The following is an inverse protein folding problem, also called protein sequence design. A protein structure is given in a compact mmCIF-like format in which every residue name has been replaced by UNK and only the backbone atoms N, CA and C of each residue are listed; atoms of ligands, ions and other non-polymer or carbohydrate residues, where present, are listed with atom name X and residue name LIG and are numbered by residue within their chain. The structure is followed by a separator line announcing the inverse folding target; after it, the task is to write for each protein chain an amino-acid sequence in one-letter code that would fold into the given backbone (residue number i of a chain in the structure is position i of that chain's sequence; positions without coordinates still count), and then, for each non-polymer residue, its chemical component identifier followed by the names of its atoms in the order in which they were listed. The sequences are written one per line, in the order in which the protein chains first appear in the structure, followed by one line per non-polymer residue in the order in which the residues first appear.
data_IF_744421245906
#
_entry.id   IF_744421245906
#
_cell.length_a   1.000
_cell.length_b   1.000
_cell.length_c   1.000
_cell.angle_alpha   90.00
_cell.angle_beta   90.00
_cell.angle_gamma   90.00
#
_symmetry.space_group_name_H-M   'P 1'
#
loop_
_entity.id
_entity.type
_entity.pdbx_description
1 polymer ?
#
# COMPACT_ATOMS: atom_id res chain seq x y z
N UNK A 1 24.37 -4.13 19.22
CA UNK A 1 23.41 -2.94 19.18
C UNK A 1 22.50 -2.80 18.76
N UNK A 2 23.71 -2.29 17.41
CA UNK A 2 22.36 -1.46 16.26
C UNK A 2 21.12 -2.92 16.07
N UNK A 3 20.67 -3.86 15.91
CA UNK A 3 20.16 -4.66 15.22
C UNK A 3 19.07 -4.95 16.00
N UNK A 4 18.78 -4.43 17.43
CA UNK A 4 17.62 -4.83 18.83
C UNK A 4 17.39 -3.12 18.41
N UNK A 5 17.92 -2.29 18.05
CA UNK A 5 17.28 -0.60 17.96
C UNK A 5 16.35 -0.80 16.49
N UNK A 6 16.83 -1.64 15.66
CA UNK A 6 15.85 -1.54 14.07
C UNK A 6 14.73 -2.57 14.61
N UNK A 7 14.87 -3.57 15.43
CA UNK A 7 13.52 -4.72 15.26
C UNK A 7 12.87 -3.76 16.49
N UNK A 8 13.07 -2.89 17.19
CA UNK A 8 12.52 -2.63 18.42
C UNK A 8 11.50 -1.08 17.64
N UNK A 9 12.12 -0.34 16.70
CA UNK A 9 11.58 0.51 15.85
C UNK A 9 10.50 -0.01 14.73
N UNK A 10 11.23 -1.17 13.86
CA UNK A 10 10.20 -1.90 12.94
C UNK A 10 8.98 -2.80 13.91
N UNK A 11 8.77 -3.36 15.40
CA UNK A 11 7.76 -3.91 15.68
C UNK A 11 6.65 -2.46 16.39
N UNK A 12 6.70 -1.12 16.55
CA UNK A 12 6.30 0.11 17.21
C UNK A 12 4.95 -0.12 15.89
N UNK A 13 3.58 -0.17 16.41
CA UNK A 13 2.56 0.19 15.93
C UNK A 13 2.26 1.97 15.34
N UNK A 14 2.73 2.62 16.01
CA UNK A 14 2.69 3.63 14.86
C UNK A 14 3.39 3.78 13.68
N UNK A 15 4.98 3.15 13.79
CA UNK A 15 6.12 3.18 12.60
C UNK A 15 5.11 2.58 11.82
N UNK A 16 4.94 1.60 11.64
CA UNK A 16 4.10 0.46 10.46
C UNK A 16 2.52 0.96 9.87
N UNK A 17 1.94 2.00 11.30
CA UNK A 17 0.99 2.97 10.81
C UNK A 17 1.06 3.87 9.37
N UNK A 18 2.08 4.40 10.35
CA UNK A 18 2.29 5.86 9.10
C UNK A 18 3.08 5.10 8.18
N UNK A 19 3.82 4.19 7.92
CA UNK A 19 4.10 3.81 6.45
C UNK A 19 3.52 3.14 5.74
N UNK A 20 2.52 2.69 6.12
CA UNK A 20 1.47 2.36 5.32
C UNK A 20 0.48 3.24 4.75
N UNK A 21 0.01 3.95 5.49
CA UNK A 21 -0.44 5.22 5.25
C UNK A 21 0.78 6.62 4.12
N UNK A 22 1.65 6.27 4.21
CA UNK A 22 2.63 7.11 3.08
C UNK A 22 2.45 6.86 2.03
N UNK A 23 3.06 5.06 1.95
CA UNK A 23 2.56 4.43 0.65
C UNK A 23 1.10 4.12 0.23
N UNK A 24 0.34 4.55 0.72
CA UNK A 24 -1.04 4.69 0.18
C UNK A 24 -1.00 5.61 -0.38
N UNK A 25 -0.51 7.05 0.08
CA UNK A 25 -0.52 8.45 -0.49
C UNK A 25 0.24 8.05 -1.85
N UNK A 26 1.36 7.94 -1.64
CA UNK A 26 1.70 7.81 -2.73
C UNK A 26 1.79 6.69 -4.07
N UNK A 27 1.11 5.66 -3.62
CA UNK A 27 0.08 5.06 -4.48
C UNK A 27 -0.80 5.78 -5.36
N UNK A 28 -1.76 5.91 -4.46
CA UNK A 28 -2.54 6.41 -4.72
C UNK A 28 -2.33 7.91 -6.10
N UNK A 29 -1.38 8.66 -5.66
CA UNK A 29 -1.01 10.01 -6.53
C UNK A 29 -0.41 9.00 -7.76
N UNK A 30 0.39 8.22 -7.89
CA UNK A 30 0.90 7.37 -9.06
C UNK A 30 -0.80 7.24 -10.05
N UNK A 31 -1.52 5.92 -8.69
CA UNK A 31 -2.63 6.18 -9.71
C UNK A 31 -3.81 6.75 -10.50
N UNK A 32 -3.25 8.23 -9.93
CA UNK A 32 -3.80 9.67 -11.02
C UNK A 32 -2.79 10.06 -12.10
N UNK A 33 -1.62 9.59 -12.28
CA UNK A 33 -0.85 10.17 -13.20
C UNK A 33 -1.32 10.08 -14.74
N UNK A 34 -2.17 8.80 -14.89
CA UNK A 34 -2.35 7.92 -16.27
C UNK A 34 -3.60 8.96 -16.88
N UNK A 35 -3.15 9.63 -17.86
CA UNK A 35 -4.50 10.39 -18.85
C UNK A 35 -5.45 9.22 -19.90
N UNK A 36 -6.46 8.69 -18.54
CA UNK A 36 -7.29 7.98 -18.78
C UNK A 36 -8.42 8.25 -20.17
N UNK A 37 -8.52 7.49 -21.35
CA UNK A 37 -9.60 7.50 -22.31
C UNK A 37 -10.90 7.86 -21.58
N UNK A 38 -11.79 8.72 -22.94
CA UNK A 38 -12.55 9.28 -22.73
C UNK A 38 -13.89 8.04 -22.56
N UNK A 39 -13.74 6.92 -23.03
CA UNK A 39 -14.67 5.59 -23.42
C UNK A 39 -14.53 5.10 -22.61
N UNK A 40 -13.72 5.48 -21.15
CA UNK A 40 -13.30 4.12 -20.16
C UNK A 40 -14.56 4.47 -18.80
N UNK A 41 -15.24 6.11 -18.84
CA UNK A 41 -16.19 6.31 -18.02
C UNK A 41 -16.48 6.21 -16.55
N UNK A 42 -17.03 5.50 -15.83
CA UNK A 42 -16.60 4.57 -13.98
C UNK A 42 -15.76 4.05 -14.04
N UNK A 43 -15.60 3.25 -15.34
CA UNK A 43 -14.07 2.23 -15.14
C UNK A 43 -13.11 2.71 -14.67
N UNK A 44 -12.62 4.08 -15.14
CA UNK A 44 -10.96 4.33 -14.66
C UNK A 44 -11.70 4.90 -13.33
N UNK A 45 -12.16 5.19 -12.57
CA UNK A 45 -12.46 5.62 -11.33
C UNK A 45 -12.08 4.53 -10.31
N UNK A 46 -12.52 3.66 -10.13
CA UNK A 46 -12.62 2.22 -9.11
C UNK A 46 -11.08 1.93 -9.01
N UNK A 47 -9.97 1.72 -9.95
CA UNK A 47 -8.72 1.47 -9.22
C UNK A 47 -7.98 2.91 -8.82
N UNK A 48 -8.31 3.96 -8.92
CA UNK A 48 -8.06 5.35 -8.26
C UNK A 48 -8.05 5.09 -6.83
N UNK A 49 -9.23 3.87 -6.36
CA UNK A 49 -9.36 3.59 -5.01
C UNK A 49 -9.04 2.30 -4.50
N UNK A 50 -8.55 1.64 -5.13
CA UNK A 50 -7.46 0.15 -4.80
C UNK A 50 -6.94 0.59 -3.80
N UNK A 51 -5.66 1.59 -4.03
CA UNK A 51 -4.52 1.68 -2.80
C UNK A 51 -5.11 2.03 -1.72
N UNK A 52 -6.31 3.00 -0.95
CA UNK A 52 -6.79 3.44 0.17
C UNK A 52 -7.76 2.00 0.68
N UNK A 53 -8.07 1.19 -0.40
CA UNK A 53 -9.08 -0.26 0.30
C UNK A 53 -7.53 -0.73 0.81
N UNK A 54 -6.36 -1.36 -0.31
CA UNK A 54 -5.16 -2.23 -0.21
C UNK A 54 -5.12 -1.52 1.14
N UNK A 55 -4.82 -0.66 2.01
CA UNK A 55 -3.99 -0.14 2.75
C UNK A 55 -4.80 -0.22 3.83
N UNK A 56 -5.94 0.05 4.45
CA UNK A 56 -7.14 -0.11 5.04
C UNK A 56 -7.13 -1.75 5.26
N UNK A 57 -7.15 -2.63 3.84
CA UNK A 57 -6.69 -4.35 4.39
C UNK A 57 -5.79 -4.82 5.04
N UNK A 58 -4.47 -4.29 4.37
CA UNK A 58 -2.91 -3.83 5.06
C UNK A 58 -3.62 -3.93 6.89
N UNK A 59 -3.68 -2.90 6.88
CA UNK A 59 -3.88 -2.07 8.52
C UNK A 59 -4.91 -2.93 9.41
N UNK A 60 -5.95 -4.16 9.16
CA UNK A 60 -6.19 -4.90 9.47
C UNK A 60 -5.96 -6.20 9.97
N UNK A 61 -5.49 -6.55 8.51
CA UNK A 61 -4.72 -7.80 8.65
C UNK A 61 -3.22 -7.15 9.72
N UNK A 62 -2.73 -6.56 9.70
CA UNK A 62 -1.65 -6.36 10.87
C UNK A 62 -1.56 -6.21 12.16
N UNK A 63 -3.27 -5.53 12.32
CA UNK A 63 -4.09 -5.49 13.83
C UNK A 63 -3.76 -6.95 14.30
N UNK A 64 -5.13 -7.54 13.46
CA UNK A 64 -5.17 -9.72 13.82
C UNK A 64 -3.97 -10.15 13.79
N UNK A 65 -2.70 -9.66 12.81
CA UNK A 65 -1.72 -10.79 13.15
C UNK A 65 -0.95 -10.40 14.50
N UNK A 66 -0.95 -8.93 14.95
CA UNK A 66 -0.02 -8.91 16.17
C UNK A 66 -1.15 -9.80 17.39
N UNK A 67 -2.19 -9.83 17.19
CA UNK A 67 -2.78 -11.09 18.17
C UNK A 67 -1.98 -12.38 18.73
N UNK A 68 -1.33 -12.65 17.11
CA UNK A 68 -0.87 -13.97 17.26
C UNK A 68 0.56 -14.28 17.37
N UNK A 69 1.02 -13.16 16.60
CA UNK A 69 2.40 -13.05 15.98
C UNK A 69 3.03 -11.57 16.32
N UNK A 70 3.97 -11.88 17.70
CA UNK A 70 4.49 -10.28 18.25
C UNK A 70 5.65 -9.66 17.65
N UNK A 71 6.32 -10.70 17.02
CA UNK A 71 7.97 -9.90 16.81
C UNK A 71 8.13 -9.82 15.28
N UNK A 72 7.13 -10.38 14.46
CA UNK A 72 7.53 -10.13 13.06
C UNK A 72 6.06 -9.71 12.17
N UNK A 73 5.20 -9.18 13.25
CA UNK A 73 4.14 -8.65 12.12
C UNK A 73 4.28 -7.36 11.28
N UNK A 74 5.19 -6.74 11.44
CA UNK A 74 6.10 -5.42 10.31
C UNK A 74 6.28 -6.59 8.76
N UNK A 75 6.27 -7.87 8.99
CA UNK A 75 6.15 -7.96 7.22
C UNK A 75 5.09 -8.04 6.56
N UNK A 76 3.38 -8.17 7.22
CA UNK A 76 2.36 -7.19 6.73
C UNK A 76 2.82 -6.21 6.33
N UNK A 77 2.71 -5.23 6.79
CA UNK A 77 3.08 -3.74 6.43
C UNK A 77 3.99 -3.88 5.18
N UNK A 78 4.66 -4.77 4.76
CA UNK A 78 5.96 -4.66 3.99
C UNK A 78 4.75 -4.91 2.34
N UNK A 79 4.40 -6.50 2.65
CA UNK A 79 3.94 -7.11 1.71
C UNK A 79 2.33 -6.40 1.10
N UNK A 80 1.95 -5.92 2.80
CA UNK A 80 1.03 -4.69 1.66
C UNK A 80 1.67 -3.49 1.56
N UNK A 81 2.50 -3.02 1.30
CA UNK A 81 3.23 -1.54 0.56
C UNK A 81 3.66 -2.08 -0.69
N UNK A 82 4.25 -3.07 -0.70
CA UNK A 82 4.75 -3.80 -2.13
C UNK A 82 3.80 -4.15 -2.73
N UNK A 83 2.46 -4.79 -2.44
CA UNK A 83 1.39 -4.96 -3.14
C UNK A 83 0.10 -3.45 -3.32
N UNK A 84 0.63 -2.69 -2.47
CA UNK A 84 -0.38 -1.15 -2.79
C UNK A 84 0.51 -0.63 -3.87
N UNK A 85 1.80 -0.52 -4.12
CA UNK A 85 2.94 0.19 -5.13
C UNK A 85 2.21 -0.92 -6.41
N UNK A 86 2.55 -1.75 -6.39
CA UNK A 86 2.54 -3.08 -7.46
C UNK A 86 1.06 -2.97 -8.20
N UNK A 87 0.07 -2.70 -7.60
CA UNK A 87 -1.24 -2.54 -8.48
C UNK A 87 -0.92 -0.85 -8.63
N UNK A 88 -0.65 0.14 -7.91
CA UNK A 88 -0.68 1.47 -8.51
C UNK A 88 0.09 1.64 -9.97
N UNK A 89 1.40 1.03 -9.67
CA UNK A 89 2.27 0.87 -11.02
C UNK A 89 1.80 0.59 -12.09
N UNK A 90 1.03 -1.26 -11.74
CA UNK A 90 0.47 -1.86 -13.15
C UNK A 90 -0.65 -0.81 -13.90
N UNK A 91 -1.48 -0.29 -12.64
CA UNK A 91 -2.57 0.77 -13.51
C UNK A 91 -1.51 2.04 -13.96
N UNK A 92 -0.43 2.26 -13.99
CA UNK A 92 -0.07 3.18 -14.31
C UNK A 92 0.65 2.99 -15.61
N UNK A 93 1.14 2.13 -15.95
CA UNK A 93 1.90 0.98 -16.76
C UNK A 93 0.67 0.54 -18.12
N UNK A 94 -0.28 0.34 -17.53
CA UNK A 94 -1.50 -0.49 -18.54
C UNK A 94 -1.92 0.72 -19.38
N UNK A 95 -2.13 1.76 -18.77
CA UNK A 95 -2.71 3.11 -19.65
C UNK A 95 -1.79 3.87 -20.10
N UNK A 96 -0.64 3.88 -19.87
CA UNK A 96 0.70 4.70 -20.24
C UNK A 96 1.16 3.61 -21.64
N UNK A 97 0.45 2.34 -22.14
CA UNK A 97 1.06 1.87 -22.95
C UNK A 97 -0.35 1.77 -24.13
N UNK A 98 -1.58 2.12 -23.49
CA UNK A 98 -2.83 2.12 -24.97
C UNK A 98 -2.75 3.62 -25.54
N UNK A 99 -1.78 4.32 -25.04
CA UNK A 99 -1.20 5.74 -25.86
C UNK A 99 -0.82 5.14 -27.33
#
# INVERSE_FOLDING_TARGET
MKKETILNYLNQIKSNVIFTLVVMILSFSIGQLPDLPNSIGFGGFIPMFTPPFIAILTLVIYFFSRIFILKWNWIITIIGAIYNLHEAFDWYFYYKNYK
#
